data_IF_229600071169
#
_entry.id   IF_229600071169
#
_cell.length_a   1.000
_cell.length_b   1.000
_cell.length_c   1.000
_cell.angle_alpha   90.00
_cell.angle_beta   90.00
_cell.angle_gamma   90.00
#
_symmetry.space_group_name_H-M   'P 1'
#
loop_
_entity.id
_entity.type
_entity.pdbx_description
1 polymer ?
#
# COMPACT_ATOMS: atom_id res chain seq x y z
N UNK A 1 -47.44 -1.29 31.86
CA UNK A 1 -46.01 -2.29 32.15
C UNK A 1 -45.99 -3.48 30.35
N UNK A 2 -46.83 -3.81 29.79
CA UNK A 2 -46.04 -4.73 29.12
C UNK A 2 -46.17 -4.26 27.66
N UNK A 3 -46.62 -3.13 27.52
CA UNK A 3 -46.40 -2.73 26.23
C UNK A 3 -45.25 -2.09 25.78
N UNK A 4 -44.61 -1.26 26.74
CA UNK A 4 -43.56 -0.36 26.67
C UNK A 4 -42.36 -1.40 26.62
N UNK A 5 -41.86 -2.70 27.18
CA UNK A 5 -40.80 -3.49 27.43
C UNK A 5 -41.21 -3.75 25.51
N UNK A 6 -42.19 -4.31 24.98
CA UNK A 6 -42.14 -4.95 24.04
C UNK A 6 -41.76 -4.02 22.84
N UNK A 7 -42.34 -2.89 22.95
CA UNK A 7 -41.55 -1.26 22.04
C UNK A 7 -39.91 -1.38 21.79
N UNK A 8 -39.51 -1.76 22.87
CA UNK A 8 -38.21 -1.49 23.75
C UNK A 8 -37.21 -2.44 23.49
N UNK A 9 -37.78 -3.32 23.25
CA UNK A 9 -37.07 -4.79 22.90
C UNK A 9 -37.12 -4.92 21.23
N UNK A 10 -38.40 -3.85 21.02
CA UNK A 10 -38.35 -4.16 19.21
C UNK A 10 -37.44 -3.16 18.69
N UNK A 11 -36.81 -1.93 19.64
CA UNK A 11 -36.50 -1.14 19.36
C UNK A 11 -34.91 -1.51 19.55
N UNK A 12 -34.80 -2.30 20.53
CA UNK A 12 -33.28 -3.15 20.18
C UNK A 12 -33.28 -3.80 19.45
N UNK A 13 -34.05 -4.70 19.62
CA UNK A 13 -34.25 -5.73 18.38
C UNK A 13 -33.90 -5.26 16.82
N UNK A 14 -34.59 -3.82 16.57
CA UNK A 14 -34.11 -3.55 15.35
C UNK A 14 -32.83 -3.08 15.01
N UNK A 15 -32.29 -2.46 16.26
CA UNK A 15 -31.08 -2.00 16.21
C UNK A 15 -29.71 -3.48 16.06
N UNK A 16 -30.37 -4.48 16.43
CA UNK A 16 -29.59 -5.35 16.71
C UNK A 16 -29.78 -6.65 15.10
N UNK A 17 -30.20 -6.41 14.74
CA UNK A 17 -31.13 -6.65 13.29
C UNK A 17 -30.03 -6.35 11.98
N UNK A 18 -29.45 -5.56 12.02
CA UNK A 18 -28.55 -5.07 11.68
C UNK A 18 -26.88 -5.45 11.87
N UNK A 19 -26.53 -6.93 11.33
CA UNK A 19 -25.42 -7.22 11.82
C UNK A 19 -23.99 -6.57 11.46
N UNK A 20 -23.87 -5.95 10.45
CA UNK A 20 -23.18 -4.52 10.08
C UNK A 20 -23.29 -3.78 11.55
N UNK A 21 -24.07 -3.22 11.94
CA UNK A 21 -23.97 -2.10 13.07
C UNK A 21 -22.93 -2.64 14.02
N UNK A 22 -23.25 -3.67 14.83
CA UNK A 22 -23.00 -4.71 15.71
C UNK A 22 -21.18 -5.20 14.79
N UNK A 23 -21.21 -5.29 13.98
CA UNK A 23 -19.80 -5.56 13.62
C UNK A 23 -18.76 -4.67 13.78
N UNK A 24 -19.78 -3.60 13.00
CA UNK A 24 -18.96 -2.76 12.88
C UNK A 24 -18.31 -1.38 14.44
N UNK A 25 -19.58 -1.46 15.13
CA UNK A 25 -18.77 -1.32 16.56
C UNK A 25 -18.01 -1.91 17.24
N UNK A 26 -18.15 -3.22 17.04
CA UNK A 26 -17.19 -3.59 17.44
C UNK A 26 -15.81 -3.79 16.78
N UNK A 27 -15.61 -3.75 15.79
CA UNK A 27 -14.54 -2.92 14.43
C UNK A 27 -14.01 -1.63 14.98
N UNK A 28 -15.17 -1.17 15.71
CA UNK A 28 -14.67 0.07 16.65
C UNK A 28 -13.71 0.13 17.37
N UNK A 29 -14.49 -0.58 18.33
CA UNK A 29 -14.18 -1.01 19.61
C UNK A 29 -12.74 -2.06 20.02
N UNK A 30 -12.35 -2.56 18.79
CA UNK A 30 -11.03 -3.82 18.62
C UNK A 30 -10.20 -2.56 18.10
N UNK A 31 -10.61 -1.76 17.38
CA UNK A 31 -9.43 -0.85 16.29
C UNK A 31 -9.03 0.36 17.62
N UNK A 32 -9.67 0.68 17.97
CA UNK A 32 -9.63 1.89 19.49
C UNK A 32 -8.47 1.14 20.50
N UNK A 33 -8.70 -0.38 20.82
CA UNK A 33 -8.29 -1.15 21.55
C UNK A 33 -6.47 -1.36 21.54
N UNK A 34 -6.64 -1.73 19.41
CA UNK A 34 -5.62 -2.00 19.26
C UNK A 34 -4.87 -0.73 18.70
N UNK A 35 -5.31 0.46 18.65
CA UNK A 35 -4.49 1.38 17.94
C UNK A 35 -3.68 1.78 19.29
N UNK A 36 -4.34 1.65 20.51
CA UNK A 36 -4.35 2.35 21.94
C UNK A 36 -2.84 1.42 22.40
N UNK A 37 -3.09 0.40 21.87
CA UNK A 37 -1.90 -0.80 22.75
C UNK A 37 -0.85 -0.74 21.42
N UNK A 38 -0.85 -0.15 20.16
CA UNK A 38 -0.39 -0.22 18.91
C UNK A 38 0.22 1.42 19.25
N UNK A 39 -0.13 2.11 19.75
CA UNK A 39 0.30 3.99 20.56
C UNK A 39 1.37 3.33 21.66
N UNK A 40 1.41 2.77 22.48
CA UNK A 40 1.83 2.64 23.86
C UNK A 40 3.26 1.69 23.32
N UNK A 41 2.74 0.54 22.51
CA UNK A 41 4.15 -0.61 21.95
C UNK A 41 5.16 0.28 20.88
N UNK A 42 4.22 1.59 19.81
CA UNK A 42 5.21 2.40 19.20
C UNK A 42 5.63 3.26 19.70
N UNK A 43 5.32 3.67 21.01
CA UNK A 43 5.49 5.08 22.19
C UNK A 43 7.06 5.58 21.21
N UNK A 44 7.06 6.41 20.59
CA UNK A 44 8.42 7.17 20.67
C UNK A 44 9.16 7.50 21.69
N UNK A 45 10.08 7.00 21.88
CA UNK A 45 11.25 7.49 23.25
C UNK A 45 12.15 7.61 23.00
N UNK A 46 12.48 9.33 22.77
CA UNK A 46 14.18 9.77 22.37
C UNK A 46 15.45 9.70 23.64
N UNK A 47 16.19 8.77 22.91
CA UNK A 47 17.26 8.07 23.96
C UNK A 47 18.26 9.68 24.65
N UNK A 48 18.40 10.57 24.01
CA UNK A 48 18.49 11.72 25.15
C UNK A 48 20.04 11.53 25.22
N UNK A 49 20.65 11.08 24.35
CA UNK A 49 22.14 11.19 24.15
C UNK A 49 22.39 11.25 22.82
N UNK A 50 24.19 12.40 22.35
CA UNK A 50 24.33 12.88 21.51
C UNK A 50 24.87 11.75 20.59
N UNK A 51 24.82 11.93 19.21
CA UNK A 51 24.37 10.92 18.08
C UNK A 51 23.30 10.29 18.26
N UNK A 52 23.28 9.71 19.19
CA UNK A 52 21.78 8.45 19.18
C UNK A 52 20.66 8.67 19.16
N UNK A 53 20.64 10.38 19.35
CA UNK A 53 19.00 10.80 19.09
C UNK A 53 18.60 11.62 17.47
N UNK A 54 20.30 11.67 17.02
CA UNK A 54 20.17 11.94 15.66
C UNK A 54 19.59 10.22 15.03
N UNK A 55 20.71 9.67 14.85
CA UNK A 55 20.10 8.45 14.58
C UNK A 55 19.00 6.82 14.92
N UNK A 56 18.39 7.63 15.75
CA UNK A 56 17.23 7.00 16.30
C UNK A 56 16.05 7.94 15.89
N UNK A 57 15.84 8.80 15.81
CA UNK A 57 14.72 10.03 15.49
C UNK A 57 14.92 9.93 13.89
N UNK A 58 15.67 9.79 13.13
CA UNK A 58 15.96 9.27 11.48
C UNK A 58 15.71 8.22 11.80
N UNK A 59 15.91 7.18 12.47
CA UNK A 59 15.48 5.60 11.83
C UNK A 59 14.11 5.63 12.67
N UNK A 60 13.19 6.37 13.15
CA UNK A 60 11.76 6.17 13.82
C UNK A 60 11.06 6.70 12.39
N UNK A 61 11.55 7.55 11.79
CA UNK A 61 10.73 8.33 10.30
C UNK A 61 10.92 7.27 9.71
N UNK A 62 12.80 6.77 9.02
CA UNK A 62 12.93 6.21 7.72
C UNK A 62 12.52 4.90 8.01
N UNK A 63 12.94 3.57 8.91
CA UNK A 63 12.52 2.79 8.73
C UNK A 63 11.12 1.93 8.56
N UNK A 64 10.12 3.07 9.05
CA UNK A 64 8.98 2.18 8.79
C UNK A 64 8.22 2.78 7.94
N UNK A 65 8.84 3.89 7.30
CA UNK A 65 8.47 4.12 5.58
C UNK A 65 9.14 3.56 4.67
N UNK A 66 10.40 2.65 4.72
CA UNK A 66 10.71 1.87 3.91
C UNK A 66 10.36 0.47 4.04
N UNK A 67 9.61 0.59 5.14
CA UNK A 67 8.67 -0.99 5.43
C UNK A 67 7.55 -1.00 4.85
N UNK A 68 7.03 0.00 4.83
CA UNK A 68 5.54 0.07 3.99
C UNK A 68 5.85 0.34 2.71
N UNK A 69 6.88 1.04 2.02
CA UNK A 69 7.61 1.07 0.71
C UNK A 69 7.45 -0.53 0.13
N UNK A 70 8.48 -1.26 0.86
CA UNK A 70 9.00 -3.07 0.77
C UNK A 70 7.44 -3.65 0.37
N UNK A 71 6.53 -3.33 0.99
CA UNK A 71 5.36 -4.11 1.51
C UNK A 71 4.28 -3.57 -0.11
N UNK A 72 4.19 -2.22 0.21
CA UNK A 72 3.46 -1.89 -0.82
C UNK A 72 4.26 -2.30 -2.29
N UNK A 73 5.39 -2.52 -2.62
CA UNK A 73 5.85 -3.32 -3.88
C UNK A 73 6.15 -4.67 -3.77
N UNK A 74 5.75 -5.40 -2.87
CA UNK A 74 5.09 -6.60 -3.01
C UNK A 74 4.09 -6.93 -3.00
N UNK A 75 2.83 -6.50 -2.54
CA UNK A 75 1.69 -6.35 -3.31
C UNK A 75 0.87 -5.78 -4.30
N UNK A 76 1.99 -5.17 -5.42
CA UNK A 76 1.81 -4.42 -6.11
C UNK A 76 2.05 -5.75 -7.64
N UNK A 77 0.73 -6.12 -7.95
CA UNK A 77 0.74 -6.76 -9.40
C UNK A 77 1.36 -6.78 -10.80
N UNK A 78 1.73 -5.83 -10.62
CA UNK A 78 2.65 -5.05 -11.87
C UNK A 78 4.04 -4.98 -11.68
N UNK A 79 4.70 -5.44 -10.44
CA UNK A 79 5.64 -5.70 -10.00
C UNK A 79 6.50 -7.13 -10.54
N UNK A 80 5.17 -8.15 -10.26
CA UNK A 80 5.65 -9.47 -10.30
C UNK A 80 5.33 -9.90 -11.99
N UNK A 81 4.32 -8.60 -12.90
CA UNK A 81 4.25 -8.64 -13.95
C UNK A 81 5.37 -8.91 -15.01
N UNK A 82 6.35 -7.87 -14.40
CA UNK A 82 7.66 -7.42 -14.72
C UNK A 82 8.77 -8.32 -14.99
N UNK A 83 8.80 -8.96 -13.15
CA UNK A 83 9.35 -9.56 -13.10
C UNK A 83 9.43 -10.79 -13.60
N UNK A 84 7.97 -11.10 -14.34
CA UNK A 84 7.49 -12.55 -15.17
C UNK A 84 8.37 -12.24 -16.12
N UNK A 85 8.01 -11.23 -17.22
CA UNK A 85 8.31 -10.56 -18.05
C UNK A 85 9.46 -10.69 -18.53
N UNK A 86 10.91 -10.26 -17.44
CA UNK A 86 12.00 -10.69 -17.43
C UNK A 86 12.76 -11.93 -17.65
N UNK A 87 12.05 -12.84 -16.58
CA UNK A 87 11.97 -14.29 -16.47
C UNK A 87 11.82 -14.87 -18.03
N UNK A 88 11.06 -14.59 -18.18
CA UNK A 88 10.59 -15.36 -19.54
C UNK A 88 10.91 -14.67 -20.67
N UNK A 89 11.18 -13.02 -20.91
CA UNK A 89 11.59 -13.17 -22.10
C UNK A 89 12.72 -12.20 -22.44
N UNK A 90 13.37 -12.12 -21.17
CA UNK A 90 14.84 -11.09 -20.80
C UNK A 90 14.77 -10.00 -20.81
N UNK A 91 13.22 -9.40 -20.78
CA UNK A 91 12.99 -8.24 -20.68
C UNK A 91 13.37 -7.40 -22.27
N UNK A 92 13.81 -8.19 -23.34
CA UNK A 92 14.36 -7.13 -24.65
C UNK A 92 13.22 -6.49 -25.45
N UNK A 93 11.67 -7.23 -25.10
CA UNK A 93 10.58 -6.75 -25.51
C UNK A 93 9.99 -5.31 -24.76
N UNK A 94 10.24 -4.74 -24.18
CA UNK A 94 10.41 -4.02 -22.66
C UNK A 94 11.01 -2.57 -23.72
N UNK A 95 10.45 -1.73 -24.08
CA UNK A 95 11.15 -0.09 -24.68
C UNK A 95 11.36 0.31 -22.98
N UNK A 96 12.67 1.13 -22.89
CA UNK A 96 13.05 1.77 -22.10
C UNK A 96 11.32 2.89 -21.78
N UNK A 97 11.23 3.60 -22.12
CA UNK A 97 9.84 4.38 -22.01
C UNK A 97 8.72 3.33 -21.37
N UNK A 98 8.59 2.32 -21.85
CA UNK A 98 7.78 1.00 -21.34
C UNK A 98 7.91 0.82 -19.81
N UNK A 99 9.32 0.20 -19.78
CA UNK A 99 9.81 0.05 -18.57
C UNK A 99 9.89 1.20 -17.50
N UNK A 100 9.87 2.45 -18.04
CA UNK A 100 10.11 3.92 -17.21
C UNK A 100 8.31 3.86 -16.70
N UNK A 101 7.26 3.98 -17.98
CA UNK A 101 6.48 4.15 -17.55
C UNK A 101 6.08 3.19 -16.11
N UNK A 102 6.17 2.05 -16.28
CA UNK A 102 5.55 0.83 -15.56
C UNK A 102 6.59 0.95 -13.91
N UNK A 103 7.48 1.21 -13.93
CA UNK A 103 8.51 1.60 -12.71
C UNK A 103 7.92 2.74 -11.89
N UNK A 104 7.46 3.83 -12.80
CA UNK A 104 6.69 4.66 -12.23
C UNK A 104 5.15 4.67 -11.88
N UNK A 105 4.34 3.71 -12.41
CA UNK A 105 3.36 2.87 -11.83
C UNK A 105 3.44 2.68 -10.46
N UNK A 106 4.48 1.56 -10.68
CA UNK A 106 5.10 0.70 -9.47
C UNK A 106 5.38 1.61 -8.31
N UNK A 107 6.50 2.13 -8.08
CA UNK A 107 6.59 3.10 -7.05
C UNK A 107 5.72 4.13 -6.65
N UNK A 108 4.77 4.77 -7.58
CA UNK A 108 3.98 5.52 -7.41
C UNK A 108 3.19 5.30 -6.32
N UNK A 109 2.61 4.16 -6.48
CA UNK A 109 1.70 3.58 -5.75
C UNK A 109 2.18 3.29 -4.37
N UNK A 110 3.35 2.63 -4.89
CA UNK A 110 3.80 1.74 -3.30
C UNK A 110 4.63 3.27 -2.72
N UNK A 111 4.61 4.08 -2.95
CA UNK A 111 5.25 5.52 -2.36
C UNK A 111 3.88 6.12 -1.81
N UNK A 112 2.47 5.68 -1.48
CA UNK A 112 1.46 6.42 -1.17
C UNK A 112 1.57 6.27 0.81
N UNK A 113 1.61 5.07 0.90
CA UNK A 113 1.46 4.95 2.76
C UNK A 113 3.24 5.21 3.06
N UNK A 114 4.13 5.42 2.63
CA UNK A 114 5.65 6.05 3.03
C UNK A 114 5.41 7.17 3.42
N UNK A 115 5.34 7.84 2.29
CA UNK A 115 5.03 9.82 2.31
C UNK A 115 3.95 9.90 3.19
N UNK A 116 2.54 9.01 3.10
CA UNK A 116 1.68 9.37 4.31
C UNK A 116 2.48 9.72 5.96
N UNK A 117 3.28 8.30 5.81
CA UNK A 117 3.47 7.80 7.12
C UNK A 117 4.64 9.03 7.40
N UNK A 118 5.90 9.43 6.83
CA UNK A 118 6.83 10.65 6.87
C UNK A 118 6.19 11.93 6.69
N UNK A 119 4.95 12.26 6.32
CA UNK A 119 4.37 14.06 6.40
C UNK A 119 3.25 13.96 8.29
N UNK A 120 3.12 12.70 8.58
CA UNK A 120 2.65 12.57 9.58
C UNK A 120 3.71 12.36 10.47
N UNK A 121 4.87 11.87 10.67
CA UNK A 121 6.12 11.66 11.43
C UNK A 121 6.45 13.13 11.69
N UNK A 122 6.63 14.23 10.78
CA UNK A 122 6.78 15.77 10.32
C UNK A 122 6.15 16.44 11.05
N UNK A 123 4.77 16.41 10.52
CA UNK A 123 3.57 16.83 11.54
C UNK A 123 3.56 16.69 12.89
N UNK A 124 3.67 15.80 13.35
CA UNK A 124 3.69 15.31 14.77
C UNK A 124 5.03 16.10 15.47
N UNK A 125 6.19 15.92 14.47
CA UNK A 125 7.45 16.78 15.09
C UNK A 125 8.51 16.01 16.59
N UNK A 126 7.64 15.41 16.87
CA UNK A 126 8.78 14.37 17.96
C UNK A 126 9.95 13.67 17.74
N UNK A 127 9.65 13.24 16.42
CA UNK A 127 11.07 12.06 16.29
C UNK A 127 11.90 13.88 15.62
N UNK A 128 11.77 14.71 14.88
CA UNK A 128 12.56 15.36 14.48
C UNK A 128 13.18 16.45 15.37
N UNK A 129 12.45 16.76 16.67
CA UNK A 129 12.71 17.51 17.54
C UNK A 129 13.72 16.41 18.35
N UNK A 130 13.63 15.64 18.86
CA UNK A 130 14.87 14.34 18.87
C UNK A 130 15.91 14.44 17.84
N UNK A 131 15.76 13.94 17.10
CA UNK A 131 17.28 13.72 15.48
C UNK A 131 17.99 15.27 15.71
N UNK A 132 17.28 16.65 16.09
CA UNK A 132 17.61 17.60 15.54
C UNK A 132 18.21 18.54 16.55
N UNK A 133 17.60 18.11 17.70
CA UNK A 133 18.31 19.07 19.68
C UNK A 133 19.72 19.10 19.53
N UNK A 134 20.48 18.31 18.90
CA UNK A 134 21.76 18.58 18.79
C UNK A 134 22.52 19.43 18.48
N UNK A 135 21.94 19.86 17.12
CA UNK A 135 22.43 20.77 16.27
C UNK A 135 21.95 22.24 16.25
N UNK A 136 20.94 22.27 17.44
CA UNK A 136 20.67 23.84 17.56
C UNK A 136 21.45 24.74 17.71
N UNK A 137 21.71 25.39 17.44
CA UNK A 137 23.31 26.79 17.31
C UNK A 137 22.67 27.74 18.69
N UNK A 138 23.57 27.40 19.45
CA UNK A 138 23.77 28.25 20.91
C UNK A 138 23.57 29.63 20.64
N UNK A 139 24.31 30.21 19.69
CA UNK A 139 24.40 31.51 19.02
C UNK A 139 23.45 32.26 19.17
N UNK A 140 22.04 31.69 18.58
CA UNK A 140 20.57 32.28 17.93
C UNK A 140 19.88 32.35 19.63
N UNK A 141 20.59 31.59 20.60
CA UNK A 141 19.24 32.01 21.72
C UNK A 141 19.95 32.45 23.14
N UNK A 142 19.32 33.72 23.26
CA UNK A 142 18.96 35.31 23.82
C UNK A 142 20.37 34.30 25.35
N UNK A 143 21.35 35.34 25.88
CA UNK A 143 21.83 34.87 26.78
C UNK A 143 22.43 33.19 27.03
N UNK A 144 21.99 32.63 25.96
CA UNK A 144 22.69 30.85 26.43
C UNK A 144 24.19 31.12 27.31
N UNK A 145 23.86 30.13 28.54
CA UNK A 145 25.24 29.99 29.47
C UNK A 145 26.50 28.95 28.79
N UNK A 146 27.52 29.67 28.30
CA UNK A 146 28.60 28.92 27.94
C UNK A 146 28.82 27.72 28.42
N UNK A 147 28.99 26.60 27.92
CA UNK A 147 28.79 25.28 28.35
C UNK A 147 30.32 24.53 27.27
N UNK A 148 31.33 24.03 28.07
CA UNK A 148 31.93 22.64 27.56
C UNK A 148 31.18 21.29 27.29
N UNK A 149 29.99 21.22 27.57
CA UNK A 149 29.04 20.14 27.36
C UNK A 149 28.12 20.33 26.43
N UNK A 150 28.15 21.30 25.38
CA UNK A 150 27.54 21.60 24.67
C UNK A 150 26.41 20.60 24.35
N UNK A 151 27.09 19.70 23.35
CA UNK A 151 26.30 18.30 22.64
C UNK A 151 25.74 17.72 23.55
N UNK A 152 25.82 17.30 25.00
CA UNK A 152 25.25 16.14 26.07
C UNK A 152 24.24 17.18 26.67
N UNK A 153 24.35 18.99 26.85
CA UNK A 153 22.77 19.30 26.88
C UNK A 153 21.84 19.40 25.86
N UNK A 154 22.07 19.65 24.60
CA UNK A 154 21.39 20.29 23.79
C UNK A 154 20.73 18.53 23.34
N UNK A 155 21.35 17.44 23.75
CA UNK A 155 21.01 16.70 23.01
C UNK A 155 19.24 15.84 24.05
N UNK A 156 19.75 16.64 25.16
CA UNK A 156 18.64 16.20 26.70
C UNK A 156 17.24 16.93 26.73
N UNK A 157 17.20 18.24 26.16
CA UNK A 157 16.18 19.01 25.58
C UNK A 157 14.86 18.27 25.26
N UNK A 158 14.70 17.14 24.20
CA UNK A 158 13.59 16.02 24.35
C UNK A 158 12.94 15.62 25.43
N UNK A 159 13.79 15.12 26.71
CA UNK A 159 13.38 14.85 27.07
C UNK A 159 13.03 15.08 28.54
N UNK A 160 13.01 16.34 28.42
CA UNK A 160 13.12 17.38 29.66
C UNK A 160 14.09 17.16 31.04
N UNK A 161 14.76 16.32 30.83
CA UNK A 161 15.94 16.33 31.77
C UNK A 161 17.07 16.80 31.88
N UNK A 162 17.06 18.08 31.72
CA UNK A 162 17.81 19.62 31.48
C UNK A 162 18.31 20.08 33.02
N UNK A 163 19.67 20.39 33.29
CA UNK A 163 20.01 21.64 34.69
C UNK A 163 19.11 22.54 34.35
N UNK A 164 19.15 22.54 35.80
CA UNK A 164 17.68 23.77 36.22
C UNK A 164 18.12 25.52 35.28
N UNK A 165 19.40 25.89 34.86
CA UNK A 165 20.26 26.89 34.50
C UNK A 165 19.60 26.84 32.98
N UNK A 166 18.99 25.35 32.15
CA UNK A 166 18.86 25.35 30.64
C UNK A 166 17.71 25.40 30.62
N UNK A 167 16.79 25.02 31.96
CA UNK A 167 15.17 25.00 31.60
C UNK A 167 14.47 25.89 30.99
N UNK A 168 14.44 27.45 31.26
CA UNK A 168 14.05 28.08 30.56
C UNK A 168 13.62 27.96 28.73
N UNK A 169 15.09 27.31 28.04
CA UNK A 169 15.29 27.40 27.29
C UNK A 169 14.44 26.07 26.23
N UNK A 170 13.82 24.80 26.77
CA UNK A 170 13.25 23.85 26.55
C UNK A 170 12.04 24.33 25.73
N UNK A 171 11.64 24.75 26.09
CA UNK A 171 10.15 25.56 25.44
C UNK A 171 10.46 26.05 24.21
N UNK A 172 11.54 26.86 24.43
CA UNK A 172 11.77 27.77 23.23
C UNK A 172 12.52 27.15 21.70
N UNK A 173 13.65 26.15 22.21
CA UNK A 173 14.15 24.97 21.16
C UNK A 173 13.12 23.92 21.04
N UNK A 174 12.25 24.06 21.88
CA UNK A 174 11.35 22.68 21.41
C UNK A 174 10.23 23.29 20.45
N UNK A 175 9.73 24.59 20.66
CA UNK A 175 8.92 25.18 19.27
C UNK A 175 9.60 25.74 18.27
N UNK A 176 10.75 25.98 18.35
CA UNK A 176 11.66 26.20 16.89
C UNK A 176 11.50 25.02 16.17
N UNK A 177 11.99 23.84 17.07
CA UNK A 177 12.35 22.63 15.92
C UNK A 177 10.97 21.70 15.95
N UNK A 178 9.91 21.99 16.60
CA UNK A 178 8.42 22.01 15.91
C UNK A 178 8.21 22.25 14.67
N UNK A 179 8.42 24.24 14.63
CA UNK A 179 8.19 24.87 13.84
C UNK A 179 8.45 24.44 12.58
N UNK A 180 9.92 23.79 12.56
CA UNK A 180 10.61 23.42 11.10
C UNK A 180 10.44 22.29 10.74
N UNK A 181 9.73 21.23 11.78
CA UNK A 181 9.52 20.02 11.09
C UNK A 181 7.97 20.34 10.60
N UNK A 182 6.95 20.84 11.37
CA UNK A 182 5.95 21.09 10.84
C UNK A 182 5.75 21.67 9.29
N UNK A 183 6.51 22.98 8.91
CA UNK A 183 7.12 23.49 7.64
C UNK A 183 7.45 22.31 6.77
N UNK A 184 8.42 21.50 7.37
CA UNK A 184 8.87 20.89 6.43
C UNK A 184 7.53 19.86 5.69
N UNK A 185 7.19 19.64 7.43
CA UNK A 185 5.94 18.37 6.70
C UNK A 185 4.59 19.33 5.74
N UNK A 186 4.20 20.73 5.86
CA UNK A 186 3.39 21.19 4.89
C UNK A 186 4.00 21.39 3.14
N UNK A 187 5.09 21.70 3.81
CA UNK A 187 6.24 21.79 2.05
C UNK A 187 5.87 20.80 1.36
N UNK A 188 6.52 19.66 2.02
CA UNK A 188 6.34 18.09 1.40
C UNK A 188 4.78 17.77 0.98
N UNK A 189 3.70 18.32 1.51
CA UNK A 189 2.84 18.05 0.97
C UNK A 189 2.08 18.95 -0.20
N UNK A 190 2.46 19.99 -0.22
CA UNK A 190 2.53 20.73 -1.32
C UNK A 190 3.30 20.48 -2.60
N UNK A 191 4.61 20.05 -2.37
CA UNK A 191 5.00 19.55 -3.33
C UNK A 191 4.80 18.09 -4.28
N UNK A 192 4.38 17.68 -3.30
CA UNK A 192 3.74 15.90 -3.99
C UNK A 192 2.45 16.21 -4.07
N UNK A 193 1.64 17.04 -3.98
CA UNK A 193 0.19 17.62 -4.38
C UNK A 193 0.35 18.11 -5.48
N UNK A 194 1.34 19.27 -5.76
CA UNK A 194 1.82 19.81 -7.27
C UNK A 194 2.89 18.75 -8.26
N UNK A 195 3.28 17.76 -7.89
CA UNK A 195 4.01 16.76 -8.35
C UNK A 195 3.11 15.50 -9.14
N UNK A 196 1.86 15.26 -8.25
CA UNK A 196 1.24 14.32 -8.56
C UNK A 196 0.15 14.99 -9.50
N UNK A 197 -0.56 16.10 -9.47
CA UNK A 197 -1.01 16.83 -10.54
C UNK A 197 -0.32 17.21 -11.56
N UNK A 198 1.06 17.51 -11.61
CA UNK A 198 1.50 17.80 -13.11
C UNK A 198 1.76 15.77 -13.44
N UNK A 199 1.74 15.28 -12.92
CA UNK A 199 2.07 13.63 -13.76
C UNK A 199 0.60 13.03 -14.02
N UNK A 200 -0.43 13.52 -13.26
CA UNK A 200 -1.71 13.70 -14.34
C UNK A 200 -2.03 13.97 -14.93
N UNK A 201 -1.88 15.19 -15.18
CA UNK A 201 -1.69 16.13 -16.91
C UNK A 201 -0.80 15.79 -17.65
N UNK A 202 0.79 15.70 -17.38
CA UNK A 202 1.38 14.91 -18.75
C UNK A 202 0.76 13.19 -19.01
N UNK A 203 -0.09 12.47 -17.72
CA UNK A 203 -0.31 11.36 -18.66
C UNK A 203 -1.40 11.57 -19.36
N UNK A 204 -2.52 12.49 -19.35
CA UNK A 204 -3.33 12.45 -19.88
C UNK A 204 -2.83 13.54 -21.02
N UNK A 205 -1.91 14.71 -20.98
CA UNK A 205 -1.73 15.01 -22.37
C UNK A 205 -1.01 14.17 -23.45
N UNK A 206 0.01 12.97 -22.94
CA UNK A 206 1.06 12.19 -23.38
C UNK A 206 0.18 10.59 -23.80
N UNK A 207 -1.41 10.48 -23.55
CA UNK A 207 -2.32 9.40 -23.96
C UNK A 207 -2.76 9.35 -24.87
N UNK A 208 -2.01 8.21 -25.68
CA UNK A 208 -2.42 7.90 -26.95
C UNK A 208 -3.79 7.31 -27.24
N UNK A 209 -4.31 7.05 -26.11
CA UNK A 209 -5.78 6.64 -26.23
C UNK A 209 -6.52 7.92 -25.37
N UNK A 210 -7.89 7.62 -25.67
CA UNK A 210 -8.85 8.80 -25.54
C UNK A 210 -9.34 8.37 -24.43
N UNK A 211 -9.54 9.37 -23.20
CA UNK A 211 -10.49 8.70 -22.01
C UNK A 211 -11.13 8.01 -21.52
N UNK A 212 -12.12 7.54 -22.72
CA UNK A 212 -13.55 6.39 -22.82
C UNK A 212 -12.34 5.24 -22.93
N UNK A 213 -11.81 5.01 -23.82
CA UNK A 213 -11.12 3.93 -24.10
C UNK A 213 -10.19 3.44 -23.24
N UNK A 214 -9.69 4.28 -22.46
CA UNK A 214 -8.42 4.30 -21.37
C UNK A 214 -9.69 3.55 -19.96
N UNK A 215 -11.00 4.11 -19.87
CA UNK A 215 -11.51 3.70 -18.78
C UNK A 215 -11.88 2.15 -19.17
N UNK A 216 -12.55 1.73 -20.58
CA UNK A 216 -13.35 0.73 -21.16
C UNK A 216 -11.57 -0.57 -20.91
N UNK A 217 -10.59 -0.32 -21.50
CA UNK A 217 -9.17 -0.85 -20.98
C UNK A 217 -8.92 -1.25 -19.61
N UNK A 218 -9.11 -0.43 -18.76
CA UNK A 218 -9.10 -0.84 -17.50
C UNK A 218 -10.69 -1.38 -16.59
N UNK A 219 -11.54 -1.38 -17.34
CA UNK A 219 -12.78 -2.04 -16.85
C UNK A 219 -12.60 -3.34 -17.54
N UNK A 220 -12.10 -3.70 -18.94
CA UNK A 220 -11.79 -5.17 -19.22
C UNK A 220 -11.04 -5.68 -18.59
N UNK A 221 -9.32 -5.22 -18.37
CA UNK A 221 -8.01 -5.80 -17.60
C UNK A 221 -9.38 -6.17 -15.96
N UNK A 222 -9.72 -5.20 -15.41
CA UNK A 222 -10.11 -5.99 -13.97
C UNK A 222 -11.32 -7.07 -14.53
N UNK A 223 -12.18 -6.96 -15.45
CA UNK A 223 -13.55 -8.31 -15.72
C UNK A 223 -12.07 -9.46 -15.80
N UNK A 224 -11.51 -9.10 -16.84
CA UNK A 224 -10.60 -10.39 -17.35
C UNK A 224 -9.77 -11.12 -16.06
N UNK A 225 -9.34 -10.33 -15.17
CA UNK A 225 -8.19 -10.89 -13.86
C UNK A 225 -9.61 -11.70 -12.98
N UNK A 226 -10.38 -11.15 -13.01
CA UNK A 226 -11.86 -11.55 -12.28
C UNK A 226 -12.23 -12.98 -12.91
N UNK A 227 -12.65 -12.94 -14.09
CA UNK A 227 -12.99 -14.48 -14.55
C UNK A 227 -11.74 -15.08 -14.36
N UNK A 228 -10.47 -15.24 -15.20
CA UNK A 228 -9.55 -15.83 -14.99
C UNK A 228 -8.84 -16.61 -13.59
N UNK A 229 -9.42 -15.84 -12.55
CA UNK A 229 -9.39 -16.20 -11.32
C UNK A 229 -10.65 -17.50 -10.80
N UNK A 230 -11.42 -17.00 -11.21
CA UNK A 230 -12.38 -17.78 -10.93
C UNK A 230 -12.50 -19.09 -12.02
N UNK A 231 -12.41 -19.22 -13.33
CA UNK A 231 -12.08 -20.09 -13.55
C UNK A 231 -10.97 -21.21 -13.74
N UNK A 232 -10.16 -20.43 -12.91
CA UNK A 232 -8.63 -21.12 -12.67
C UNK A 232 -9.32 -21.76 -11.67
N UNK A 233 -9.77 -21.45 -10.66
CA UNK A 233 -10.09 -22.53 -9.23
C UNK A 233 -11.05 -23.41 -9.48
N UNK A 234 -12.09 -23.04 -10.53
CA UNK A 234 -12.93 -24.23 -11.08
C UNK A 234 -12.41 -25.12 -11.65
N UNK A 235 -11.61 -24.87 -12.59
CA UNK A 235 -10.60 -25.95 -13.45
C UNK A 235 -9.72 -26.51 -12.31
N UNK A 236 -9.11 -26.48 -11.67
CA UNK A 236 -8.15 -26.44 -10.59
C UNK A 236 -8.86 -27.86 -9.55
N UNK A 237 -10.04 -27.20 -9.58
CA UNK A 237 -11.20 -28.03 -8.46
C UNK A 237 -11.25 -29.75 -9.62
N UNK A 238 -11.81 -29.37 -10.84
CA UNK A 238 -12.45 -30.13 -11.73
C UNK A 238 -11.06 -30.91 -11.81
N UNK A 239 -10.26 -31.04 -11.96
CA UNK A 239 -8.38 -31.70 -12.36
C UNK A 239 -8.19 -32.92 -10.62
N UNK A 240 -8.88 -31.47 -9.60
CA UNK A 240 -8.04 -32.49 -8.92
C UNK A 240 -9.28 -33.56 -8.36
N UNK A 241 -10.63 -33.22 -8.38
CA UNK A 241 -11.53 -33.90 -8.71
C UNK A 241 -11.42 -35.68 -9.29
N UNK A 242 -11.05 -35.44 -10.57
CA UNK A 242 -10.94 -36.63 -11.45
C UNK A 242 -9.66 -37.10 -10.80
N UNK A 243 -8.64 -36.89 -10.43
CA UNK A 243 -7.13 -37.32 -9.91
C UNK A 243 -7.84 -37.96 -8.45
N UNK A 244 -8.60 -37.45 -7.81
CA UNK A 244 -8.66 -38.27 -6.46
C UNK A 244 -10.11 -39.36 -7.03
N UNK A 245 -10.85 -39.50 -7.80
CA UNK A 245 -11.85 -40.34 -8.03
C UNK A 245 -11.36 -41.35 -8.95
N UNK A 246 -9.50 -41.05 -9.62
CA UNK A 246 -9.15 -42.49 -10.40
C UNK A 246 -8.18 -43.27 -9.23
N UNK A 247 -7.68 -42.42 -8.06
CA UNK A 247 -7.15 -43.13 -7.38
C UNK A 247 -8.17 -44.05 -6.18
N UNK A 248 -9.37 -43.46 -5.91
CA UNK A 248 -9.95 -43.84 -5.20
C UNK A 248 -11.42 -44.53 -5.58
N UNK A 249 -11.59 -44.62 -6.88
CA UNK A 249 -12.43 -45.16 -7.38
C UNK A 249 -14.06 -43.82 -7.41
N UNK A 250 -13.96 -42.79 -6.51
CA UNK A 250 -14.88 -42.18 -6.15
C UNK A 250 -14.54 -40.64 -5.70
N UNK A 251 -15.03 -39.79 -5.53
CA UNK A 251 -15.08 -38.55 -5.34
C UNK A 251 -16.33 -38.08 -4.31
N UNK A 252 -15.99 -37.76 -3.19
CA UNK A 252 -16.97 -36.85 -2.64
C UNK A 252 -17.10 -34.80 -2.74
N UNK A 253 -17.91 -35.29 -3.91
CA UNK A 253 -18.55 -33.86 -3.60
C UNK A 253 -19.83 -33.17 -3.09
N UNK A 254 -19.80 -31.98 -3.27
CA UNK A 254 -20.62 -31.37 -2.28
C UNK A 254 -21.95 -30.81 -3.73
N UNK A 255 -23.19 -30.62 -3.43
CA UNK A 255 -24.32 -30.52 -4.28
C UNK A 255 -23.88 -29.36 -5.29
N UNK A 256 -23.78 -28.39 -4.68
CA UNK A 256 -23.24 -26.99 -5.69
C UNK A 256 -21.98 -27.28 -6.29
N UNK A 257 -20.83 -28.19 -6.06
CA UNK A 257 -20.07 -28.43 -6.82
C UNK A 257 -20.21 -29.19 -7.84
N UNK A 258 -20.60 -30.21 -7.66
CA UNK A 258 -21.31 -31.31 -8.69
C UNK A 258 -22.16 -30.66 -10.16
N UNK A 259 -23.02 -29.69 -9.64
CA UNK A 259 -23.68 -29.16 -10.84
C UNK A 259 -22.65 -28.38 -11.56
N UNK A 260 -22.25 -27.36 -10.78
CA UNK A 260 -20.78 -26.57 -11.46
C UNK A 260 -19.77 -27.29 -12.02
N UNK A 261 -19.24 -28.53 -11.76
CA UNK A 261 -18.50 -29.59 -12.61
C UNK A 261 -19.04 -30.32 -13.76
N UNK A 262 -20.55 -30.71 -13.49
CA UNK A 262 -21.65 -31.51 -14.83
C UNK A 262 -21.23 -30.25 -16.05
N UNK A 263 -21.06 -28.98 -15.65
CA UNK A 263 -21.24 -28.45 -16.84
C UNK A 263 -19.72 -27.84 -17.46
N UNK A 264 -19.21 -28.57 -17.18
CA UNK A 264 -17.25 -28.51 -17.12
C UNK A 264 -16.96 -30.04 -18.68
N UNK A 265 -17.86 -30.00 -19.40
CA UNK A 265 -17.89 -30.79 -20.37
C UNK A 265 -16.99 -30.15 -21.51
N UNK A 266 -15.61 -31.25 -21.64
CA UNK A 266 -14.87 -30.66 -23.19
C UNK A 266 -13.79 -29.55 -22.51
N UNK A 267 -13.34 -29.18 -21.17
CA UNK A 267 -12.17 -29.08 -20.51
C UNK A 267 -10.88 -30.04 -21.14
N UNK A 268 -9.78 -28.60 -21.72
CA UNK A 268 -8.30 -29.41 -21.31
C UNK A 268 -8.37 -29.56 -20.52
N UNK A 269 -7.54 -30.79 -20.80
CA UNK A 269 -7.29 -31.59 -19.81
C UNK A 269 -5.39 -31.24 -18.89
N UNK A 270 -4.90 -30.41 -20.20
CA UNK A 270 -3.53 -30.31 -19.36
C UNK A 270 -3.56 -28.67 -20.11
N UNK A 271 -2.93 -27.74 -19.44
CA UNK A 271 -2.51 -26.29 -20.47
C UNK A 271 -0.51 -26.13 -20.30
N UNK A 272 -0.23 -26.62 -20.99
CA UNK A 272 1.39 -26.78 -21.57
C UNK A 272 1.82 -25.37 -20.69
N UNK A 273 3.15 -25.20 -20.16
CA UNK A 273 3.95 -24.03 -19.49
C UNK A 273 3.87 -22.97 -20.74
N UNK A 274 4.44 -23.58 -22.01
CA UNK A 274 4.24 -22.74 -23.23
C UNK A 274 3.24 -21.72 -23.27
N UNK A 275 1.77 -21.83 -22.88
CA UNK A 275 0.59 -21.38 -23.28
C UNK A 275 0.20 -20.48 -21.79
N UNK A 276 0.98 -20.95 -20.82
CA UNK A 276 0.94 -19.89 -19.31
C UNK A 276 1.91 -18.76 -19.56
N UNK A 277 2.79 -19.04 -19.98
CA UNK A 277 4.00 -18.11 -20.22
C UNK A 277 3.66 -16.97 -21.83
N UNK A 278 2.47 -17.29 -22.59
CA UNK A 278 2.30 -16.39 -23.69
C UNK A 278 0.89 -15.82 -22.97
N UNK A 279 0.26 -15.93 -22.20
CA UNK A 279 -0.63 -14.99 -21.34
C UNK A 279 -0.06 -14.38 -20.41
N UNK A 280 0.94 -14.29 -19.29
CA UNK A 280 1.53 -13.82 -18.58
C UNK A 280 2.63 -12.92 -18.92
N UNK A 281 2.28 -11.83 -18.49
CA UNK A 281 3.65 -10.44 -18.63
C UNK A 281 3.14 -9.64 -18.87
N UNK A 282 3.68 -8.31 -18.95
CA UNK A 282 3.12 -7.11 -19.11
C UNK A 282 2.38 -6.95 -20.85
N UNK A 283 1.38 -6.40 -20.60
CA UNK A 283 1.04 -5.63 -21.66
C UNK A 283 0.54 -4.57 -22.14
N UNK A 284 1.26 -3.59 -23.09
CA UNK A 284 1.10 -2.17 -23.19
C UNK A 284 0.09 -2.50 -24.41
N UNK A 285 -1.19 -1.36 -24.33
CA UNK A 285 -2.03 -1.38 -25.45
C UNK A 285 -1.61 -1.40 -26.98
N UNK A 286 -2.15 -2.12 -27.56
CA UNK A 286 -1.24 -2.01 -29.14
C UNK A 286 -2.92 -2.49 -29.93
N UNK A 287 -2.76 -2.21 -31.17
CA UNK A 287 -3.79 -2.22 -32.66
C UNK A 287 -3.02 -3.14 -33.38
N UNK A 288 -3.89 -3.94 -34.18
CA UNK A 288 -3.39 -4.40 -35.22
C UNK A 288 -4.66 -4.48 -36.30
N UNK A 289 -3.95 -4.00 -37.27
CA UNK A 289 -5.14 -3.65 -38.59
C UNK A 289 -6.55 -3.23 -37.91
N UNK A 290 -6.50 -1.73 -36.99
CA UNK A 290 -7.16 -1.25 -36.15
C UNK A 290 -8.09 -2.31 -35.22
N UNK A 291 -7.48 -3.24 -35.14
CA UNK A 291 -7.97 -4.08 -34.22
C UNK A 291 -7.67 -4.15 -32.46
N UNK A 292 -8.20 -3.44 -31.73
CA UNK A 292 -7.52 -3.21 -30.64
C UNK A 292 -7.05 -4.10 -29.44
N UNK A 293 -6.09 -4.68 -28.89
CA UNK A 293 -5.43 -5.38 -28.36
C UNK A 293 -5.75 -4.93 -26.66
N UNK A 294 -6.15 -5.33 -25.61
CA UNK A 294 -6.50 -5.30 -24.77
C UNK A 294 -5.65 -5.94 -23.50
N UNK A 295 -5.23 -7.15 -23.77
CA UNK A 295 -4.02 -8.28 -22.57
C UNK A 295 -3.64 -8.77 -23.61
N UNK A 296 -2.46 -9.49 -23.02
CA UNK A 296 -1.76 -10.99 -23.18
C UNK A 296 -2.55 -12.19 -23.60
N UNK A 297 -3.72 -12.17 -23.07
CA UNK A 297 -4.55 -13.34 -23.39
C UNK A 297 -5.51 -12.91 -24.45
N UNK A 298 -5.94 -11.98 -24.29
CA UNK A 298 -6.69 -11.66 -25.81
C UNK A 298 -5.98 -11.60 -26.79
N UNK A 299 -4.78 -11.66 -26.67
CA UNK A 299 -3.70 -11.46 -28.14
C UNK A 299 -3.53 -12.90 -28.36
N UNK A 300 -3.26 -13.66 -27.28
CA UNK A 300 -2.88 -15.14 -27.22
C UNK A 300 -4.73 -15.85 -28.05
N UNK A 301 -5.87 -15.48 -27.76
CA UNK A 301 -7.32 -15.87 -28.37
C UNK A 301 -7.22 -15.45 -29.86
N UNK A 302 -6.89 -14.39 -29.96
CA UNK A 302 -6.98 -13.81 -31.12
C UNK A 302 -6.23 -14.51 -32.35
N UNK A 303 -5.08 -14.84 -31.94
CA UNK A 303 -4.05 -15.55 -32.78
C UNK A 303 -4.34 -17.05 -32.73
N UNK A 304 -5.17 -17.66 -31.84
CA UNK A 304 -5.50 -19.09 -31.69
C UNK A 304 -6.43 -19.08 -32.46
N UNK A 305 -7.76 -17.87 -32.87
CA UNK A 305 -8.87 -18.13 -33.64
C UNK A 305 -8.43 -18.11 -35.24
N UNK A 306 -7.53 -16.96 -35.86
CA UNK A 306 -7.34 -16.68 -37.25
C UNK A 306 -6.26 -18.02 -37.86
N UNK A 307 -5.75 -19.29 -37.03
CA UNK A 307 -5.13 -20.41 -37.34
C UNK A 307 -5.73 -21.76 -36.43
#
# INVERSE_FOLDING_TARGET
MATLISENFKFISLFFKSKDVMIFNGLIGLGTVASQTAYNIFAFNCPCAPQKNYLYGLAAIGVPALTLFIIGVMLNQNTWDVVSECRTRGCRKLSAAAAFALLGSIVGRASVAPVTWSVISLLRGEAFVCAFSEFVDTSTLDNFPPTSKRSEIMASFPCKDVPAQYMNYTKVIERQLQYESQLLGWLLVGIISLFVFLVLCLKHCFSTLGYQQEAYWAQYRSSEQTLFKRTAELHAKYHAAECVKSFFGFVALENQDKDLLANCRGVKSAIPRVEWNRVTGVYLYREIDDTPLYSRLNKWDMYTKEF
#
